data_IF_601437365903
#
_entry.id   IF_601437365903
#
_cell.length_a   1.000
_cell.length_b   1.000
_cell.length_c   1.000
_cell.angle_alpha   90.00
_cell.angle_beta   90.00
_cell.angle_gamma   90.00
#
_symmetry.space_group_name_H-M   'P 1'
#
loop_
_entity.id
_entity.type
_entity.pdbx_description
1 polymer ?
#
# COMPACT_ATOMS: atom_id res chain seq x y z
N UNK A 1 -1.23 -16.62 18.04
CA UNK A 1 -1.26 -15.98 16.58
C UNK A 1 -2.32 -15.72 16.22
N UNK A 2 -3.54 -16.10 16.09
CA UNK A 2 -4.71 -14.85 15.24
C UNK A 2 -5.41 -13.64 16.20
N UNK A 3 -4.60 -13.78 17.74
CA UNK A 3 -5.06 -12.41 18.05
C UNK A 3 -4.25 -12.09 18.80
N UNK A 4 -2.92 -12.22 18.62
CA UNK A 4 -1.69 -11.41 18.43
C UNK A 4 -1.32 -10.50 17.25
N UNK A 5 -1.14 -11.64 16.23
CA UNK A 5 -1.08 -10.82 14.96
C UNK A 5 -1.67 -11.57 13.99
N UNK A 6 -3.08 -10.93 14.10
CA UNK A 6 -4.42 -11.22 12.87
C UNK A 6 -4.03 -11.46 11.25
N UNK A 7 -3.35 -10.21 10.59
CA UNK A 7 -3.05 -10.70 9.40
C UNK A 7 -2.25 -11.45 9.30
N UNK A 8 -1.00 -11.53 9.76
CA UNK A 8 0.05 -12.90 9.86
C UNK A 8 -0.65 -14.40 9.94
N UNK A 9 -1.23 -14.51 11.23
CA UNK A 9 -2.26 -15.84 11.04
C UNK A 9 -3.41 -16.13 9.65
N UNK A 10 -4.26 -15.09 9.66
CA UNK A 10 -4.74 -15.22 8.24
C UNK A 10 -3.95 -15.55 7.09
N UNK A 11 -3.26 -15.11 6.93
CA UNK A 11 -2.37 -16.01 5.36
C UNK A 11 -1.86 -17.01 5.58
N UNK A 12 -1.52 -17.12 6.70
CA UNK A 12 -0.45 -18.68 7.37
C UNK A 12 -1.63 -19.52 7.21
N UNK A 13 -2.91 -19.47 7.99
CA UNK A 13 -4.15 -20.62 8.28
C UNK A 13 -4.19 -20.81 6.41
N UNK A 14 -4.81 -19.96 5.59
CA UNK A 14 -5.18 -19.79 4.24
C UNK A 14 -4.29 -20.75 3.63
N UNK A 15 -3.19 -20.30 3.83
CA UNK A 15 -1.41 -21.04 2.88
C UNK A 15 -1.67 -22.55 3.42
N UNK A 16 -2.07 -22.76 4.88
CA UNK A 16 -1.99 -24.35 5.29
C UNK A 16 -2.58 -25.00 4.99
N UNK A 17 -4.21 -24.55 4.43
CA UNK A 17 -5.50 -25.21 3.76
C UNK A 17 -6.12 -26.22 4.58
N UNK A 18 -5.82 -26.12 6.04
CA UNK A 18 -6.82 -26.51 7.23
C UNK A 18 -7.91 -26.02 7.16
N UNK A 19 -9.51 -26.37 7.12
CA UNK A 19 -10.56 -26.02 7.66
C UNK A 19 -11.48 -26.00 8.86
N UNK A 20 -9.96 -26.67 9.74
CA UNK A 20 -10.45 -26.06 11.27
C UNK A 20 -10.01 -24.88 11.51
N UNK A 21 -9.40 -24.07 10.89
CA UNK A 21 -9.16 -22.55 10.87
C UNK A 21 -10.79 -21.83 10.73
N UNK A 22 -11.39 -22.51 10.33
CA UNK A 22 -12.14 -21.46 9.99
C UNK A 22 -13.37 -20.95 11.01
N UNK A 23 -13.43 -21.76 11.74
CA UNK A 23 -14.45 -20.80 13.26
C UNK A 23 -13.30 -20.08 13.90
N UNK A 24 -12.00 -20.26 14.02
CA UNK A 24 -11.12 -18.92 14.44
C UNK A 24 -11.05 -17.77 14.00
N UNK A 25 -11.27 -18.08 12.40
CA UNK A 25 -10.62 -16.78 11.36
C UNK A 25 -12.16 -15.92 11.31
N UNK A 26 -13.51 -16.43 11.32
CA UNK A 26 -14.77 -16.17 11.53
C UNK A 26 -14.85 -15.56 12.72
N UNK A 27 -14.71 -15.57 14.32
CA UNK A 27 -14.58 -14.93 15.47
C UNK A 27 -13.36 -13.96 15.47
N UNK A 28 -12.05 -14.46 14.91
CA UNK A 28 -11.33 -12.87 14.38
C UNK A 28 -11.77 -11.70 13.45
N UNK A 29 -12.36 -12.14 12.83
CA UNK A 29 -13.16 -11.18 11.48
C UNK A 29 -14.16 -10.39 12.34
N UNK A 30 -14.94 -11.05 13.37
CA UNK A 30 -16.06 -10.48 13.77
C UNK A 30 -15.55 -9.64 14.96
N UNK A 31 -14.22 -9.61 15.71
CA UNK A 31 -13.69 -9.07 16.80
C UNK A 31 -12.72 -8.42 16.63
N UNK A 32 -12.22 -7.96 14.83
CA UNK A 32 -11.39 -7.02 14.19
C UNK A 32 -12.14 -5.85 13.84
N UNK A 33 -11.87 -4.93 14.49
CA UNK A 33 -12.73 -3.28 14.13
C UNK A 33 -11.79 -2.59 12.91
N UNK A 34 -12.94 -1.87 12.10
CA UNK A 34 -12.17 -1.35 11.12
C UNK A 34 -11.37 -0.03 11.67
N UNK A 35 -10.38 0.27 11.10
CA UNK A 35 -9.35 1.17 11.79
C UNK A 35 -10.21 2.96 11.24
N UNK A 36 -9.99 3.51 11.87
CA UNK A 36 -10.18 4.98 11.49
C UNK A 36 -9.24 6.16 10.91
N UNK A 37 -7.72 5.73 11.56
CA UNK A 37 -7.00 5.94 11.28
C UNK A 37 -6.57 5.98 9.35
N UNK A 38 -6.93 7.37 8.57
CA UNK A 38 -7.26 7.53 7.23
C UNK A 38 -5.55 7.21 6.96
N UNK A 39 -4.60 7.87 8.04
CA UNK A 39 -2.84 7.83 7.13
C UNK A 39 -2.38 6.48 7.10
N UNK A 40 -2.88 5.10 7.02
CA UNK A 40 -2.13 4.28 7.10
C UNK A 40 -3.24 2.96 5.83
N UNK A 41 -2.27 3.10 4.64
CA UNK A 41 -2.64 2.51 3.40
C UNK A 41 -3.03 1.09 3.36
N UNK A 42 -2.74 0.46 4.88
CA UNK A 42 -2.69 -0.73 5.33
C UNK A 42 -3.83 -1.04 6.39
N UNK A 43 -4.36 0.39 6.52
CA UNK A 43 -5.21 -0.16 7.80
C UNK A 43 -6.24 -1.01 7.68
N UNK A 44 -7.14 -1.35 6.75
CA UNK A 44 -7.69 -2.29 6.24
C UNK A 44 -7.64 -3.64 5.84
N UNK A 45 -6.46 -3.69 5.71
CA UNK A 45 -5.74 -4.81 5.01
C UNK A 45 -6.13 -6.08 6.12
N UNK A 46 -6.01 -6.03 7.25
CA UNK A 46 -6.36 -7.00 8.28
C UNK A 46 -7.52 -7.48 7.98
N UNK A 47 -8.62 -6.90 8.18
CA UNK A 47 -9.92 -7.40 7.45
C UNK A 47 -10.65 -8.08 6.38
N UNK A 48 -9.92 -7.33 5.89
CA UNK A 48 -9.66 -7.89 4.27
C UNK A 48 -9.29 -9.44 4.05
N UNK A 49 -7.96 -9.42 4.92
CA UNK A 49 -7.23 -10.98 4.54
C UNK A 49 -8.07 -12.01 5.82
N UNK A 50 -8.98 -11.73 6.53
CA UNK A 50 -9.78 -12.57 7.19
C UNK A 50 -10.64 -13.15 6.94
N UNK A 51 -11.46 -12.05 5.73
CA UNK A 51 -12.49 -12.30 5.31
C UNK A 51 -12.24 -13.55 3.84
N UNK A 52 -10.83 -13.09 2.97
CA UNK A 52 -10.07 -13.95 1.75
C UNK A 52 -10.04 -15.19 2.45
N UNK A 53 -9.32 -15.60 3.61
CA UNK A 53 -8.99 -16.70 4.14
C UNK A 53 -10.04 -17.71 4.47
N UNK A 54 -11.11 -17.12 5.59
CA UNK A 54 -12.22 -17.64 5.33
C UNK A 54 -13.00 -18.18 3.92
N UNK A 55 -12.54 -17.51 2.88
CA UNK A 55 -13.42 -17.77 1.50
C UNK A 55 -12.40 -19.30 0.84
N UNK A 56 -10.90 -18.44 0.70
CA UNK A 56 -9.98 -19.90 0.57
C UNK A 56 -10.13 -21.18 0.95
N UNK A 57 -10.29 -21.29 2.69
CA UNK A 57 -11.07 -22.65 3.17
C UNK A 57 -11.93 -22.95 2.95
N UNK A 58 -12.72 -22.73 2.11
CA UNK A 58 -14.49 -23.00 1.51
C UNK A 58 -15.13 -22.54 2.61
N UNK A 59 -15.18 -21.27 3.33
CA UNK A 59 -15.70 -21.32 4.17
C UNK A 59 -17.29 -19.81 4.04
N UNK A 60 -17.75 -19.62 4.17
CA UNK A 60 -19.12 -18.74 3.74
C UNK A 60 -18.93 -17.54 5.01
N UNK A 61 -18.83 -16.43 4.32
CA UNK A 61 -19.08 -15.28 5.38
C UNK A 61 -20.69 -15.26 5.53
N UNK A 62 -20.87 -14.15 7.27
CA UNK A 62 -21.98 -13.93 7.48
C UNK A 62 -22.71 -12.86 6.96
N UNK A 63 -24.08 -12.26 6.80
CA UNK A 63 -24.31 -11.20 6.41
C UNK A 63 -23.22 -10.30 7.27
N UNK A 64 -23.15 -10.21 8.49
CA UNK A 64 -22.44 -8.75 9.15
C UNK A 64 -20.85 -8.66 8.94
N UNK A 65 -20.68 -9.93 8.51
CA UNK A 65 -19.17 -10.25 7.92
C UNK A 65 -19.28 -9.50 6.64
N UNK A 66 -20.21 -9.92 5.49
CA UNK A 66 -19.66 -9.56 4.43
C UNK A 66 -20.19 -7.84 3.98
N UNK A 67 -20.84 -7.30 4.72
CA UNK A 67 -21.16 -5.30 5.39
C UNK A 67 -19.40 -5.04 5.80
N UNK A 68 -19.01 -5.30 6.72
CA UNK A 68 -17.75 -5.46 7.11
C UNK A 68 -16.49 -5.42 5.91
N UNK A 69 -16.52 -6.51 5.74
CA UNK A 69 -15.44 -6.73 3.90
C UNK A 69 -16.27 -5.22 3.33
N UNK A 70 -17.32 -4.85 2.68
CA UNK A 70 -17.46 -4.10 2.17
C UNK A 70 -17.25 -3.09 2.50
N UNK A 71 -17.63 -2.60 3.81
CA UNK A 71 -17.15 -1.20 4.16
C UNK A 71 -15.22 -0.95 4.31
N UNK A 72 -14.84 -2.18 4.73
CA UNK A 72 -13.37 -2.17 4.60
C UNK A 72 -12.83 -1.94 2.53
N UNK A 73 -13.81 -2.38 2.33
CA UNK A 73 -13.02 -1.93 0.83
C UNK A 73 -13.00 -0.85 0.20
N UNK A 74 -14.60 -0.10 0.92
CA UNK A 74 -14.62 0.83 0.55
C UNK A 74 -14.03 2.05 0.76
N UNK A 75 -13.59 1.99 2.19
CA UNK A 75 -12.36 2.90 3.13
C UNK A 75 -10.82 3.13 2.31
N UNK A 76 -10.71 1.68 1.83
CA UNK A 76 -9.54 1.30 0.94
C UNK A 76 -9.46 2.08 -0.12
N UNK A 77 -10.86 2.21 -0.87
CA UNK A 77 -10.15 2.47 -2.21
C UNK A 77 -10.76 4.07 -2.43
N UNK A 78 -11.17 4.30 -1.08
CA UNK A 78 -11.44 6.11 -0.94
C UNK A 78 -10.23 6.78 -0.35
N UNK A 79 -9.51 5.82 0.03
CA UNK A 79 -8.00 6.43 0.05
C UNK A 79 -6.91 6.14 -0.52
N UNK A 80 -6.63 5.15 -1.37
CA UNK A 80 -6.39 5.00 -2.22
C UNK A 80 -6.41 5.89 -3.50
N UNK A 81 -7.52 6.24 -3.99
CA UNK A 81 -7.78 7.37 -4.66
C UNK A 81 -7.31 9.14 -4.09
N UNK A 82 -7.68 9.32 -2.81
CA UNK A 82 -6.99 10.27 -1.78
C UNK A 82 -5.32 10.26 -1.93
N UNK A 83 -4.43 9.35 -2.00
CA UNK A 83 -3.19 8.96 -2.70
C UNK A 83 -2.78 9.90 -3.67
N UNK A 84 -3.53 8.99 -4.79
CA UNK A 84 -3.32 8.97 -6.34
C UNK A 84 -3.88 10.55 -6.30
N UNK A 85 -4.85 10.95 -6.17
CA UNK A 85 -4.78 12.61 -5.94
C UNK A 85 -3.44 13.25 -5.67
N UNK A 86 -2.90 12.79 -4.75
CA UNK A 86 -1.74 13.91 -4.07
C UNK A 86 -0.72 13.36 -4.62
N UNK A 87 -0.56 12.39 -5.07
CA UNK A 87 0.63 11.53 -5.80
C UNK A 87 0.60 12.38 -7.26
N UNK A 88 -0.50 12.89 -7.79
CA UNK A 88 -0.58 13.28 -9.10
C UNK A 88 -0.34 14.87 -9.03
N UNK A 89 -0.71 15.30 -7.90
CA UNK A 89 -0.33 17.00 -7.25
C UNK A 89 1.15 17.31 -7.20
N UNK A 90 1.67 16.31 -6.90
CA UNK A 90 3.82 15.98 -6.37
C UNK A 90 4.18 16.82 -7.98
N UNK A 91 4.66 17.53 -7.89
CA UNK A 91 5.48 17.95 -9.07
C UNK A 91 6.78 17.17 -9.55
N UNK A 92 6.73 16.17 -10.44
CA UNK A 92 7.64 15.19 -10.64
C UNK A 92 8.82 15.26 -10.86
N UNK A 93 9.73 14.92 -9.72
CA UNK A 93 11.15 15.28 -9.41
C UNK A 93 12.15 15.52 -10.42
N UNK A 94 12.32 16.58 -10.50
CA UNK A 94 13.01 16.64 -11.90
C UNK A 94 14.19 15.92 -12.43
N UNK A 95 14.59 15.33 -13.19
CA UNK A 95 15.69 14.03 -13.22
C UNK A 95 16.73 14.83 -12.94
N UNK A 96 17.61 13.95 -11.71
CA UNK A 96 18.79 14.37 -10.89
C UNK A 96 19.48 15.24 -12.34
N UNK A 97 19.98 16.56 -11.77
CA UNK A 97 21.02 16.95 -12.61
C UNK A 97 22.12 16.06 -13.65
N UNK A 98 22.34 16.10 -14.89
CA UNK A 98 23.85 14.67 -15.29
C UNK A 98 24.67 14.93 -13.78
N UNK A 99 25.11 14.13 -13.82
CA UNK A 99 26.72 13.48 -13.11
C UNK A 99 27.77 14.50 -13.90
N UNK A 100 28.41 15.00 -13.55
CA UNK A 100 29.18 16.04 -13.52
C UNK A 100 30.66 15.27 -14.81
N UNK A 101 30.42 14.62 -14.74
CA UNK A 101 31.07 13.50 -16.25
C UNK A 101 30.21 13.31 -17.12
N UNK A 102 29.22 13.43 -17.11
CA UNK A 102 27.62 13.30 -17.80
C UNK A 102 27.39 13.54 -19.21
N UNK A 103 27.02 13.66 -20.04
CA UNK A 103 26.70 14.66 -21.14
C UNK A 103 25.58 16.02 -20.31
N UNK A 104 26.41 17.17 -21.15
CA UNK A 104 25.47 18.02 -20.85
C UNK A 104 23.75 17.98 -20.66
N UNK A 105 22.70 18.27 -20.31
CA UNK A 105 21.16 18.53 -20.83
C UNK A 105 21.13 19.63 -21.62
N UNK A 106 22.06 20.64 -22.37
CA UNK A 106 22.11 21.26 -23.24
C UNK A 106 22.12 20.69 -24.74
N UNK A 107 22.10 19.04 -24.94
CA UNK A 107 22.08 18.25 -26.12
C UNK A 107 23.54 19.22 -26.55
N UNK A 108 24.62 19.42 -25.90
CA UNK A 108 25.80 20.05 -26.64
C UNK A 108 26.74 18.84 -27.13
N UNK A 109 26.51 17.77 -26.22
CA UNK A 109 27.60 16.61 -26.30
C UNK A 109 28.62 16.17 -25.14
N UNK A 110 29.10 17.68 -24.53
CA UNK A 110 30.23 17.78 -23.66
C UNK A 110 29.73 17.25 -22.18
N UNK A 111 31.31 16.88 -21.66
CA UNK A 111 30.35 16.82 -20.32
C UNK A 111 30.07 17.73 -19.52
N UNK A 112 28.81 17.59 -18.50
CA UNK A 112 28.11 18.68 -17.36
C UNK A 112 29.17 19.44 -16.84
N UNK A 113 30.23 18.71 -16.47
CA UNK A 113 31.05 20.08 -15.47
C UNK A 113 31.85 21.11 -16.56
N UNK A 114 32.02 20.60 -17.53
CA UNK A 114 32.44 21.61 -18.92
C UNK A 114 31.76 22.45 -19.11
N UNK A 115 30.38 22.69 -19.07
CA UNK A 115 29.36 23.28 -19.60
C UNK A 115 28.72 23.62 -18.81
N UNK A 116 26.99 23.53 -18.27
CA UNK A 116 26.35 23.89 -17.52
C UNK A 116 26.88 23.85 -15.78
N UNK A 117 27.37 22.69 -15.73
CA UNK A 117 27.65 23.10 -14.28
C UNK A 117 28.24 24.27 -13.09
N UNK A 118 28.73 24.74 -13.33
CA UNK A 118 29.13 26.28 -13.43
C UNK A 118 27.68 27.17 -12.90
N UNK A 119 27.05 27.64 -14.32
CA UNK A 119 25.80 28.86 -14.24
C UNK A 119 24.90 27.70 -13.20
N UNK A 120 24.83 26.40 -13.41
CA UNK A 120 23.78 26.12 -12.34
C UNK A 120 24.03 25.67 -10.58
N UNK A 121 25.24 25.96 -10.72
CA UNK A 121 25.81 26.05 -8.80
C UNK A 121 25.23 27.00 -8.18
N UNK A 122 25.53 28.71 -9.61
CA UNK A 122 24.82 29.56 -9.04
C UNK A 122 23.34 29.86 -8.91
N UNK A 123 22.94 28.88 -9.00
CA UNK A 123 21.49 29.23 -9.17
C UNK A 123 20.56 28.42 -7.73
N UNK A 124 21.20 28.29 -7.03
CA UNK A 124 20.93 27.32 -5.56
C UNK A 124 20.46 28.45 -5.45
N UNK A 125 18.66 28.29 -4.61
CA UNK A 125 17.85 28.77 -4.23
C UNK A 125 18.68 29.22 -2.18
#
# INVERSE_FOLDING_TARGET
MLAEEPFLGAVNLSAYGDARALEPLSRALDAYELEDDVADVFAQQTVLELGFAIRELGGTLTEPQQEKLESARRLREEWNETIDRWRGSVPERRDPRPGRNEPCWCGSGVKYKKCHLGEDRGRLP
#
